data_IF_097808623005
#
_entry.id   IF_097808623005
#
_cell.length_a   1.000
_cell.length_b   1.000
_cell.length_c   1.000
_cell.angle_alpha   90.00
_cell.angle_beta   90.00
_cell.angle_gamma   90.00
#
_symmetry.space_group_name_H-M   'P 1'
#
loop_
_entity.id
_entity.type
_entity.pdbx_description
1 polymer ?
#
# COMPACT_ATOMS: atom_id res chain seq x y z
N UNK A 1 -7.56 -8.42 -3.48
CA UNK A 1 -6.93 -8.19 -4.56
C UNK A 1 -8.30 -8.50 -5.66
N UNK A 2 -8.79 -9.62 -6.34
CA UNK A 2 -9.46 -9.40 -7.10
C UNK A 2 -10.78 -8.99 -7.08
N UNK A 3 -11.02 -8.30 -5.98
CA UNK A 3 -11.69 -7.40 -5.81
C UNK A 3 -11.54 -6.08 -5.97
N UNK A 4 -10.27 -5.80 -6.19
CA UNK A 4 -9.94 -4.24 -6.10
C UNK A 4 -9.72 -3.81 -7.42
N UNK A 5 -9.19 -4.90 -8.06
CA UNK A 5 -8.34 -4.96 -9.55
C UNK A 5 -10.24 -4.96 -10.27
N UNK A 6 -10.80 -5.23 -9.93
CA UNK A 6 -12.80 -5.50 -10.41
C UNK A 6 -13.02 -4.20 -10.24
N UNK A 7 -12.81 -3.94 -9.40
CA UNK A 7 -13.04 -1.94 -8.69
C UNK A 7 -12.53 -0.76 -9.88
N UNK A 8 -11.48 -1.20 -9.93
CA UNK A 8 -10.80 -0.27 -10.45
C UNK A 8 -11.15 -0.12 -12.46
N UNK A 9 -11.58 -1.63 -12.74
CA UNK A 9 -11.65 -1.89 -14.66
C UNK A 9 -12.76 -1.31 -14.37
N UNK A 10 -13.65 -1.93 -13.22
CA UNK A 10 -15.08 -0.67 -13.63
C UNK A 10 -15.01 1.14 -13.69
N UNK A 11 -14.28 1.37 -12.74
CA UNK A 11 -14.20 2.70 -12.51
C UNK A 11 -13.44 3.14 -14.30
N UNK A 12 -12.45 2.35 -14.45
CA UNK A 12 -11.98 3.00 -15.70
C UNK A 12 -13.04 3.08 -16.47
N UNK A 13 -13.79 1.82 -16.82
CA UNK A 13 -14.94 2.01 -17.65
C UNK A 13 -15.41 3.06 -17.57
N UNK A 14 -16.23 3.83 -16.14
CA UNK A 14 -17.25 4.78 -16.26
C UNK A 14 -16.70 6.03 -16.83
N UNK A 15 -15.24 5.58 -16.38
CA UNK A 15 -14.42 7.54 -16.64
C UNK A 15 -14.30 7.66 -18.64
N UNK A 16 -13.90 6.32 -19.10
CA UNK A 16 -14.09 6.44 -20.84
C UNK A 16 -15.77 6.99 -20.77
N UNK A 17 -16.39 6.11 -20.34
CA UNK A 17 -18.01 6.74 -21.05
C UNK A 17 -18.28 7.81 -20.35
N UNK A 18 -17.83 8.53 -19.42
CA UNK A 18 -18.02 9.63 -18.85
C UNK A 18 -17.30 10.85 -20.10
N UNK A 19 -15.84 10.55 -20.36
CA UNK A 19 -15.41 11.33 -21.24
C UNK A 19 -15.96 11.33 -22.87
N UNK A 20 -16.45 10.24 -23.00
CA UNK A 20 -16.96 10.43 -24.39
C UNK A 20 -18.19 11.18 -24.13
N UNK A 21 -19.25 11.03 -22.90
CA UNK A 21 -20.58 11.79 -22.49
C UNK A 21 -20.20 13.40 -23.23
N UNK A 22 -18.83 13.84 -22.16
CA UNK A 22 -18.58 14.99 -22.11
C UNK A 22 -17.94 15.74 -23.60
N UNK A 23 -17.05 14.51 -24.06
CA UNK A 23 -17.21 15.67 -25.64
C UNK A 23 -17.96 15.73 -26.69
N UNK A 24 -19.09 14.92 -26.25
CA UNK A 24 -20.76 14.70 -27.06
C UNK A 24 -21.21 16.35 -26.34
N UNK A 25 -20.68 16.53 -25.27
CA UNK A 25 -21.66 17.58 -24.74
C UNK A 25 -22.99 17.04 -24.02
N UNK A 26 -23.02 15.74 -23.24
CA UNK A 26 -24.08 15.15 -22.83
C UNK A 26 -23.73 15.11 -21.33
N UNK A 27 -22.71 15.47 -21.14
CA UNK A 27 -22.02 15.89 -19.40
C UNK A 27 -21.42 17.02 -19.08
N UNK A 28 -21.69 17.59 -17.56
CA UNK A 28 -21.19 18.65 -17.74
C UNK A 28 -19.47 18.17 -17.20
N UNK A 29 -18.63 19.24 -17.02
CA UNK A 29 -17.23 18.90 -16.76
C UNK A 29 -16.91 18.67 -15.39
N UNK A 30 -17.78 18.88 -14.40
CA UNK A 30 -17.58 18.72 -13.29
C UNK A 30 -17.98 17.50 -12.62
N UNK A 31 -18.94 16.11 -13.86
CA UNK A 31 -19.19 15.14 -13.54
C UNK A 31 -18.30 14.06 -14.17
N UNK A 32 -17.88 14.71 -15.58
CA UNK A 32 -16.26 14.29 -15.92
C UNK A 32 -15.63 13.66 -14.80
N UNK A 33 -15.11 15.20 -13.91
CA UNK A 33 -13.82 15.42 -12.87
C UNK A 33 -14.08 14.30 -11.76
N UNK A 34 -15.65 14.03 -11.68
CA UNK A 34 -15.84 13.22 -10.48
C UNK A 34 -15.88 11.76 -10.89
N UNK A 35 -15.79 11.38 -12.31
CA UNK A 35 -15.49 10.30 -12.64
C UNK A 35 -13.91 9.88 -12.80
N UNK A 36 -13.20 11.10 -12.94
CA UNK A 36 -11.98 10.18 -12.91
C UNK A 36 -11.21 10.63 -11.56
N UNK A 37 -12.11 11.24 -10.41
CA UNK A 37 -11.66 11.08 -8.95
C UNK A 37 -12.20 9.63 -8.27
N UNK A 38 -13.22 8.57 -9.09
CA UNK A 38 -13.49 7.82 -8.85
C UNK A 38 -12.28 6.54 -9.39
N UNK A 39 -11.95 6.97 -10.18
CA UNK A 39 -11.06 6.02 -11.15
C UNK A 39 -9.49 6.11 -9.97
N UNK A 40 -9.70 6.98 -9.86
CA UNK A 40 -8.22 7.25 -9.37
C UNK A 40 -8.12 6.75 -7.92
N UNK A 41 -8.75 7.20 -7.14
CA UNK A 41 -9.72 5.92 -5.74
C UNK A 41 -9.67 4.76 -5.78
N UNK A 42 -9.91 3.84 -6.49
CA UNK A 42 -9.80 2.39 -7.32
C UNK A 42 -8.68 1.72 -7.66
N UNK A 43 -7.88 3.08 -8.38
CA UNK A 43 -6.36 2.36 -8.75
C UNK A 43 -5.87 2.67 -7.03
N UNK A 44 -5.59 4.06 -6.54
CA UNK A 44 -4.50 3.65 -5.39
C UNK A 44 -4.78 2.62 -4.63
N UNK A 45 -6.50 2.12 -4.66
CA UNK A 45 -6.87 1.25 -3.64
C UNK A 45 -6.18 -0.35 -4.09
N UNK A 46 -5.97 -0.79 -5.41
CA UNK A 46 -5.22 -1.67 -6.22
C UNK A 46 -3.48 -1.45 -5.65
N UNK A 47 -3.40 -0.02 -5.66
CA UNK A 47 -1.84 -0.36 -5.14
C UNK A 47 -1.43 -0.53 -3.72
N UNK A 48 -2.44 -0.40 -2.67
CA UNK A 48 -2.83 -0.63 -1.73
C UNK A 48 -2.79 -1.92 -1.18
N UNK A 49 -3.80 -2.57 -2.09
CA UNK A 49 -3.70 -4.07 -1.83
C UNK A 49 -2.56 -4.65 -2.05
N UNK A 50 -1.75 -3.87 -3.21
CA UNK A 50 -0.83 -5.08 -3.99
C UNK A 50 0.22 -4.77 -2.65
N UNK A 51 0.57 -3.58 -2.16
CA UNK A 51 1.39 -3.09 -0.80
C UNK A 51 1.56 -4.07 0.20
N UNK A 52 -0.28 -3.98 0.99
CA UNK A 52 0.13 -5.27 1.79
C UNK A 52 0.67 -6.75 1.56
N UNK A 53 -0.32 -6.92 0.64
CA UNK A 53 0.17 -8.51 0.04
C UNK A 53 1.74 -8.29 0.11
N UNK A 54 2.53 -7.42 -0.15
CA UNK A 54 3.38 -7.71 -0.20
C UNK A 54 4.65 -7.83 1.12
N UNK A 55 3.80 -6.65 2.21
CA UNK A 55 4.31 -6.22 3.53
C UNK A 55 3.77 -8.07 4.44
N UNK A 56 2.60 -8.18 3.79
CA UNK A 56 2.20 -9.48 4.90
C UNK A 56 3.31 -10.95 4.34
N UNK A 57 3.68 -10.47 3.27
CA UNK A 57 4.87 -11.88 3.15
C UNK A 57 6.18 -11.66 3.57
N UNK A 58 6.36 -10.38 3.51
CA UNK A 58 8.02 -10.23 4.62
C UNK A 58 7.45 -10.16 5.48
N UNK A 59 6.43 -10.22 6.27
CA UNK A 59 6.01 -10.13 8.15
C UNK A 59 5.93 -11.34 8.16
N UNK A 60 5.94 -12.40 7.53
CA UNK A 60 5.67 -14.43 7.44
C UNK A 60 6.65 -14.61 7.30
N UNK A 61 7.59 -13.87 6.47
CA UNK A 61 9.59 -14.41 6.47
C UNK A 61 9.99 -13.71 7.77
N UNK A 62 9.75 -12.48 8.10
CA UNK A 62 9.81 -12.06 9.58
C UNK A 62 10.11 -13.55 10.92
N UNK A 63 8.50 -13.85 10.82
CA UNK A 63 7.79 -14.48 11.39
C UNK A 63 8.47 -15.87 11.43
N UNK A 64 8.73 -16.46 10.70
CA UNK A 64 8.99 -17.48 10.17
C UNK A 64 10.60 -18.09 10.55
N UNK A 65 11.67 -17.09 11.01
CA UNK A 65 13.31 -16.66 11.50
C UNK A 65 14.12 -15.61 10.92
N UNK A 66 13.10 -14.31 10.81
CA UNK A 66 13.84 -13.38 10.43
C UNK A 66 14.59 -12.29 11.90
N UNK A 67 15.42 -13.11 12.17
CA UNK A 67 16.23 -12.13 12.77
C UNK A 67 17.90 -12.56 12.54
N UNK A 68 18.04 -13.43 11.51
CA UNK A 68 19.71 -13.48 11.03
C UNK A 68 19.81 -12.63 10.26
N UNK A 69 19.72 -11.75 9.21
CA UNK A 69 20.42 -10.51 9.03
C UNK A 69 20.36 -9.42 10.16
N UNK A 70 19.70 -9.56 11.29
CA UNK A 70 19.73 -8.23 12.34
C UNK A 70 20.83 -8.91 13.46
N UNK A 71 22.00 -9.32 13.09
CA UNK A 71 23.24 -9.15 14.11
C UNK A 71 22.76 -8.03 15.17
N UNK A 72 22.20 -8.11 16.29
CA UNK A 72 21.67 -7.18 17.35
C UNK A 72 23.34 -6.46 17.57
N UNK A 73 23.28 -5.18 17.15
CA UNK A 73 25.24 -4.60 17.64
C UNK A 73 25.11 -5.23 19.12
N UNK A 74 26.39 -5.38 19.53
CA UNK A 74 27.09 -6.37 20.05
C UNK A 74 26.21 -5.11 21.83
N UNK A 75 25.59 -6.27 22.64
CA UNK A 75 25.05 -5.18 23.80
C UNK A 75 26.32 -4.79 24.66
N UNK A 76 26.25 -3.71 24.58
CA UNK A 76 27.65 -3.40 25.47
C UNK A 76 27.95 -4.15 26.91
N UNK A 77 29.13 -4.22 26.98
CA UNK A 77 29.62 -5.22 27.78
C UNK A 77 28.97 -4.20 29.18
N UNK A 78 28.77 -5.14 30.55
CA UNK A 78 28.12 -4.45 31.78
C UNK A 78 29.70 -5.43 32.34
N UNK A 79 30.40 -4.35 31.96
CA UNK A 79 31.77 -4.07 32.67
C UNK A 79 31.67 -2.79 34.01
N UNK A 80 30.48 -2.82 34.76
CA UNK A 80 30.33 -2.27 35.68
C UNK A 80 30.37 -3.29 37.14
N UNK A 81 31.64 -3.92 37.29
CA UNK A 81 32.22 -4.49 38.77
C UNK A 81 32.80 -3.63 39.44
N UNK A 82 32.07 -2.70 40.40
CA UNK A 82 32.79 -2.21 41.15
C UNK A 82 33.87 -3.50 42.24
N UNK A 83 34.94 -3.12 42.38
CA UNK A 83 35.96 -3.30 42.97
C UNK A 83 35.86 -2.53 44.28
N UNK A 84 35.12 -2.55 45.46
CA UNK A 84 35.21 -2.41 46.65
C UNK A 84 34.88 -3.91 47.53
N UNK A 85 35.88 -4.47 48.14
CA UNK A 85 36.47 -5.44 49.31
C UNK A 85 37.25 -6.03 48.88
N UNK A 86 38.39 -5.99 49.59
CA UNK A 86 38.98 -6.15 50.95
C UNK A 86 40.11 -5.36 51.05
#
# INVERSE_FOLDING_TARGET
LAAQAQAETAARQSLQISTAQYQNGAVSYVQLLSAQQAWLQTHTALAQAQAARYADTAALFQALGGGWWNPAAPSEAPGAVVSQQK
#
